data_IF_288164127257
#
_entry.id   IF_288164127257
#
_cell.length_a   1.000
_cell.length_b   1.000
_cell.length_c   1.000
_cell.angle_alpha   90.00
_cell.angle_beta   90.00
_cell.angle_gamma   90.00
#
_symmetry.space_group_name_H-M   'P 1'
#
loop_
_entity.id
_entity.type
_entity.pdbx_description
1 polymer ?
#
# COMPACT_ATOMS: atom_id res chain seq x y z
N UNK A 1 -20.03 0.59 -12.96
CA UNK A 1 -19.28 1.44 -11.91
C UNK A 1 -18.46 2.05 -12.43
N UNK A 2 -17.78 3.17 -12.38
CA UNK A 2 -16.87 3.45 -13.35
C UNK A 2 -15.32 3.76 -12.45
N UNK A 3 -14.25 2.67 -12.91
CA UNK A 3 -13.15 2.34 -11.96
C UNK A 3 -12.43 4.02 -12.19
N UNK A 4 -12.36 4.93 -11.12
CA UNK A 4 -11.28 6.24 -11.44
C UNK A 4 -10.18 5.45 -10.39
N UNK A 5 -8.82 6.00 -11.92
CA UNK A 5 -7.57 5.59 -11.04
C UNK A 5 -7.11 6.63 -10.06
N UNK A 6 -6.47 6.27 -9.38
CA UNK A 6 -6.07 7.32 -8.87
C UNK A 6 -4.82 8.99 -8.80
N UNK A 7 -5.13 9.42 -8.79
CA UNK A 7 -4.25 10.50 -9.22
C UNK A 7 -3.61 11.14 -8.06
N UNK A 8 -2.17 11.08 -8.56
CA UNK A 8 -1.02 11.84 -7.60
C UNK A 8 -0.86 13.41 -6.72
N UNK A 9 -0.33 13.11 -5.45
CA UNK A 9 -1.45 14.45 -4.88
C UNK A 9 -0.01 14.94 -4.02
N UNK A 10 0.10 15.87 -3.56
CA UNK A 10 1.65 16.54 -2.13
C UNK A 10 1.51 15.33 -1.44
N UNK A 11 0.50 14.21 -0.73
CA UNK A 11 0.42 13.31 0.09
C UNK A 11 0.65 12.18 -0.67
N UNK A 12 -0.11 11.42 -1.36
CA UNK A 12 0.79 10.24 -2.31
C UNK A 12 1.01 10.23 -3.69
N UNK A 13 1.71 9.62 -4.06
CA UNK A 13 2.14 8.72 -5.07
C UNK A 13 1.76 7.48 -5.73
N UNK A 14 1.14 7.18 -6.97
CA UNK A 14 0.71 5.82 -6.83
C UNK A 14 1.48 5.30 -8.13
N UNK A 15 2.10 4.12 -7.65
CA UNK A 15 2.90 3.92 -8.43
C UNK A 15 1.90 3.30 -9.82
N UNK A 16 2.68 2.65 -11.00
CA UNK A 16 1.49 1.21 -12.12
C UNK A 16 1.43 0.14 -11.29
N UNK A 17 1.81 -0.62 -10.74
CA UNK A 17 1.75 -2.05 -9.86
C UNK A 17 0.53 -1.57 -9.39
N UNK A 18 0.34 -0.29 -8.05
CA UNK A 18 -1.05 -0.47 -7.20
C UNK A 18 -2.90 -0.21 -8.44
N UNK A 19 -1.70 0.58 -9.50
CA UNK A 19 -3.09 1.07 -10.23
C UNK A 19 -3.69 -0.51 -10.99
N UNK A 20 -2.54 -0.83 -11.06
CA UNK A 20 -3.16 -2.65 -11.85
C UNK A 20 -3.72 -3.67 -10.77
N UNK A 21 -3.20 -3.72 -9.55
CA UNK A 21 -4.03 -4.82 -8.38
C UNK A 21 -5.10 -4.05 -8.15
N UNK A 22 -5.04 -2.40 -8.10
CA UNK A 22 -6.29 -1.71 -8.01
C UNK A 22 -7.86 -1.87 -8.85
N UNK A 23 -7.44 -2.47 -9.80
CA UNK A 23 -8.32 -2.86 -10.99
C UNK A 23 -8.29 -4.58 -10.67
N UNK A 24 -7.40 -5.27 -10.49
CA UNK A 24 -7.98 -6.59 -10.48
C UNK A 24 -8.18 -7.16 -9.19
N UNK A 25 -8.33 -6.34 -8.18
CA UNK A 25 -8.72 -6.73 -7.01
C UNK A 25 -10.19 -5.82 -6.56
N UNK A 26 -10.64 -5.27 -7.25
CA UNK A 26 -11.36 -4.32 -7.25
C UNK A 26 -11.57 -3.06 -5.99
N UNK A 27 -10.12 -2.61 -5.85
CA UNK A 27 -9.69 -1.92 -4.58
C UNK A 27 -9.72 -0.24 -5.06
N UNK A 28 -10.69 0.84 -4.16
CA UNK A 28 -10.82 1.94 -4.60
C UNK A 28 -10.18 2.76 -4.03
N UNK A 29 -9.54 3.70 -4.42
CA UNK A 29 -8.47 5.03 -3.86
C UNK A 29 -8.98 5.12 -2.66
N UNK A 30 -10.14 5.51 -2.05
CA UNK A 30 -10.34 5.73 -0.88
C UNK A 30 -10.30 4.54 0.12
N UNK A 31 -10.40 3.47 -0.39
CA UNK A 31 -10.18 2.11 0.38
C UNK A 31 -8.55 2.05 0.66
N UNK A 32 -7.86 2.25 -0.09
CA UNK A 32 -6.04 2.32 0.10
C UNK A 32 -6.08 3.84 1.12
N UNK A 33 -6.37 4.65 1.22
CA UNK A 33 -6.41 6.05 1.59
C UNK A 33 -6.56 5.73 3.34
N UNK A 34 -7.75 4.71 3.60
CA UNK A 34 -8.42 4.75 4.58
C UNK A 34 -7.33 3.30 5.15
N UNK A 35 -6.89 2.68 4.80
CA UNK A 35 -5.91 0.99 5.27
C UNK A 35 -4.81 2.32 5.70
N UNK A 36 -4.57 2.88 4.71
CA UNK A 36 -2.83 3.60 5.27
C UNK A 36 -3.02 4.64 6.12
N UNK A 37 -4.65 5.60 6.16
CA UNK A 37 -4.39 5.97 7.36
C UNK A 37 -4.86 6.01 9.38
N UNK A 38 -5.66 4.61 8.69
CA UNK A 38 -6.46 3.51 10.02
C UNK A 38 -6.22 2.47 9.94
N UNK A 39 -4.69 2.08 9.97
CA UNK A 39 -3.95 0.31 9.70
C UNK A 39 -5.05 -0.39 10.96
N UNK A 40 -5.78 -1.54 11.23
CA UNK A 40 -5.39 -2.51 12.22
C UNK A 40 -4.29 -3.21 12.58
N UNK A 41 -3.43 -3.28 11.37
CA UNK A 41 -2.33 -3.84 11.43
C UNK A 41 -1.04 -3.17 10.82
N UNK A 42 -0.06 -3.04 11.61
CA UNK A 42 1.00 -2.23 10.70
C UNK A 42 2.56 -3.41 10.82
N UNK A 43 2.81 -3.56 9.69
CA UNK A 43 4.21 -4.51 9.70
C UNK A 43 5.29 -4.22 8.67
N UNK A 44 6.58 -4.71 8.69
CA UNK A 44 7.82 -4.32 7.60
C UNK A 44 6.97 -4.83 6.36
N UNK A 45 7.22 -3.93 4.98
CA UNK A 45 6.97 -4.34 3.84
C UNK A 45 8.56 -5.43 3.31
N UNK A 46 8.13 -6.09 2.66
CA UNK A 46 8.81 -7.25 1.91
C UNK A 46 9.70 -6.38 1.22
N UNK A 47 9.94 -5.02 0.93
CA UNK A 47 11.01 -4.83 0.24
C UNK A 47 11.60 -3.60 1.12
N UNK A 48 12.64 -3.42 1.26
CA UNK A 48 13.49 -2.81 2.25
C UNK A 48 13.47 -1.55 2.47
N UNK A 49 12.83 -1.08 3.61
CA UNK A 49 12.44 0.56 3.53
C UNK A 49 10.84 0.54 3.28
N UNK A 50 10.12 -0.39 3.01
CA UNK A 50 8.68 -0.13 2.92
C UNK A 50 7.88 -0.27 4.19
N UNK A 51 6.44 -0.35 4.25
CA UNK A 51 5.84 -0.66 5.22
C UNK A 51 4.33 -1.53 4.84
N UNK A 52 4.43 -2.53 5.51
CA UNK A 52 2.77 -3.12 4.53
C UNK A 52 1.61 -2.50 6.13
N UNK A 53 0.89 -2.36 5.28
CA UNK A 53 -0.57 -2.01 6.13
C UNK A 53 -2.11 -2.64 5.75
N UNK A 54 -2.15 -3.04 7.20
CA UNK A 54 -3.30 -3.99 6.57
C UNK A 54 -5.05 -3.53 7.45
N UNK A 55 -6.19 -3.97 6.73
CA UNK A 55 -7.26 -3.36 7.73
C UNK A 55 -8.66 -4.87 7.03
N UNK A 56 -9.03 -5.22 8.73
CA UNK A 56 -10.32 -6.06 8.16
C UNK A 56 -11.13 -5.53 7.35
N UNK A 57 -11.73 -6.04 6.41
CA UNK A 57 -12.58 -5.82 5.34
C UNK A 57 -14.11 -5.36 5.93
N UNK A 58 -14.58 -6.41 6.48
CA UNK A 58 -15.43 -7.08 6.90
C UNK A 58 -15.82 -8.18 7.88
N UNK A 59 -16.63 -7.84 8.88
CA UNK A 59 -16.93 -8.82 9.80
C UNK A 59 -17.24 -10.06 9.87
N UNK A 60 -17.82 -10.25 8.60
CA UNK A 60 -18.58 -11.91 8.39
C UNK A 60 -18.19 -12.52 7.37
N UNK A 61 -17.41 -12.12 6.82
CA UNK A 61 -16.40 -12.51 5.76
C UNK A 61 -15.02 -12.12 6.27
N UNK A 62 -13.94 -12.78 6.66
CA UNK A 62 -12.37 -13.01 6.85
C UNK A 62 -11.35 -12.21 5.65
N UNK A 63 -11.68 -10.96 5.23
CA UNK A 63 -11.07 -10.54 4.20
C UNK A 63 -10.67 -9.45 4.61
N UNK A 64 -9.05 -9.60 4.59
CA UNK A 64 -7.99 -8.47 4.66
C UNK A 64 -7.64 -7.64 3.85
N UNK A 65 -7.44 -6.59 4.25
CA UNK A 65 -7.51 -5.42 2.58
C UNK A 65 -5.53 -5.08 3.15
N UNK A 66 -4.53 -5.32 2.26
CA UNK A 66 -3.30 -4.93 2.27
C UNK A 66 -3.20 -3.89 1.53
N UNK A 67 -2.20 -3.09 2.31
CA UNK A 67 -1.36 -1.87 1.39
C UNK A 67 0.07 -2.09 1.73
N UNK A 68 0.91 -1.98 0.91
CA UNK A 68 2.54 -1.73 0.91
C UNK A 68 2.84 -0.37 0.33
N UNK A 69 3.27 0.13 1.22
CA UNK A 69 3.66 1.92 0.62
C UNK A 69 5.11 2.30 1.34
N UNK A 70 5.88 3.39 0.50
CA UNK A 70 7.17 3.40 1.56
C UNK A 70 7.27 5.08 1.67
N UNK A 71 7.58 5.34 2.79
CA UNK A 71 7.70 6.71 3.22
C UNK A 71 8.77 7.54 3.08
N UNK A 72 8.92 8.29 1.58
CA UNK A 72 9.63 9.30 1.37
C UNK A 72 9.93 10.50 2.48
N UNK A 73 10.90 10.03 3.95
CA UNK A 73 11.17 10.53 5.07
C UNK A 73 12.60 11.65 4.08
N UNK A 74 11.51 12.86 3.23
CA UNK A 74 12.47 13.75 2.95
C UNK A 74 13.21 14.16 4.13
N UNK A 75 14.12 14.49 4.70
CA UNK A 75 15.00 15.13 6.18
C UNK A 75 14.26 16.51 5.93
N UNK A 76 13.77 16.37 7.47
CA UNK A 76 13.38 17.84 7.84
C UNK A 76 14.48 18.68 7.30
N UNK A 77 14.03 19.47 6.19
CA UNK A 77 15.33 20.36 5.46
C UNK A 77 14.94 21.86 6.65
N UNK A 78 15.90 22.17 7.77
CA UNK A 78 15.51 23.28 8.94
C UNK A 78 16.05 24.19 7.78
N UNK A 79 14.53 24.84 6.82
CA UNK A 79 14.56 26.06 6.45
C UNK A 79 13.01 27.23 6.92
N UNK A 80 13.74 27.75 7.62
CA UNK A 80 12.90 28.45 9.08
C UNK A 80 11.64 28.95 7.90
N UNK A 81 10.74 29.12 6.89
CA UNK A 81 9.79 29.30 6.01
C UNK A 81 9.16 29.07 5.24
N UNK A 82 9.29 27.47 4.82
CA UNK A 82 8.31 26.89 3.60
C UNK A 82 7.54 25.72 4.26
N UNK A 83 6.36 25.91 4.10
CA UNK A 83 5.44 25.31 4.04
C UNK A 83 5.66 23.51 4.24
N UNK A 84 5.48 22.63 5.13
CA UNK A 84 6.05 21.64 5.80
C UNK A 84 5.72 20.87 4.82
N UNK A 85 6.31 20.08 4.33
CA UNK A 85 7.19 19.19 2.99
C UNK A 85 6.19 18.31 3.38
N UNK A 86 5.20 17.77 3.43
CA UNK A 86 4.38 16.56 4.28
C UNK A 86 4.86 15.17 3.41
N UNK A 87 5.05 14.73 4.22
CA UNK A 87 6.26 13.21 3.92
C UNK A 87 5.02 12.59 3.10
N UNK A 88 5.49 12.12 1.78
CA UNK A 88 4.92 11.55 0.72
C UNK A 88 5.17 10.67 0.84
N UNK A 89 3.89 9.31 0.63
CA UNK A 89 3.66 8.27 0.70
C UNK A 89 3.67 7.88 -0.83
N UNK A 90 4.63 6.94 -1.06
CA UNK A 90 4.38 6.47 -2.04
C UNK A 90 3.94 4.86 -2.44
N UNK A 91 2.65 4.94 -2.78
CA UNK A 91 2.31 3.55 -2.43
C UNK A 91 2.24 2.62 -3.44
N UNK A 92 2.84 1.50 -2.98
CA UNK A 92 3.74 0.38 -3.91
C UNK A 92 2.72 -0.57 -4.83
N UNK A 93 1.81 -1.05 -3.60
CA UNK A 93 1.12 -2.24 -3.94
C UNK A 93 -0.28 -2.38 -3.35
N UNK A 94 -1.31 -3.18 -3.19
CA UNK A 94 -2.66 -3.68 -2.42
C UNK A 94 -3.00 -4.31 -3.12
N UNK A 95 -3.52 -5.46 -1.87
CA UNK A 95 -3.89 -6.30 -2.35
C UNK A 95 -5.17 -6.85 -1.69
N UNK A 96 -5.92 -8.50 -1.92
CA UNK A 96 -6.71 -8.22 -0.59
C UNK A 96 -6.64 -9.93 -0.69
N UNK A 97 -6.36 -10.30 0.99
CA UNK A 97 -6.10 -11.63 1.28
C UNK A 97 -7.09 -12.17 1.91
N UNK A 98 -7.50 -13.81 1.19
CA UNK A 98 -9.04 -14.62 1.46
C UNK A 98 -8.31 -15.23 2.87
N UNK A 99 -8.34 -14.66 4.31
CA UNK A 99 -8.57 -14.77 5.38
C UNK A 99 -8.27 -14.04 6.73
N UNK A 100 -7.67 -14.70 6.99
CA UNK A 100 -6.50 -13.96 8.74
C UNK A 100 -4.95 -13.93 8.26
N UNK A 101 -4.39 -13.57 7.96
CA UNK A 101 -3.32 -13.16 7.96
C UNK A 101 -2.51 -14.08 9.28
N UNK A 102 -1.46 -14.59 8.92
CA UNK A 102 -0.74 -15.31 9.68
C UNK A 102 0.20 -14.05 10.44
N UNK A 103 0.13 -14.00 11.90
CA UNK A 103 0.96 -12.81 12.74
C UNK A 103 1.88 -13.50 12.97
N UNK A 104 2.82 -11.71 12.65
CA UNK A 104 4.80 -12.16 12.45
C UNK A 104 5.11 -13.49 11.74
N UNK A 105 4.83 -13.90 10.74
CA UNK A 105 5.22 -14.40 9.86
C UNK A 105 5.57 -13.48 8.15
N UNK A 106 6.40 -13.71 7.16
CA UNK A 106 6.39 -13.09 6.12
C UNK A 106 5.30 -12.86 5.57
N UNK A 107 4.52 -11.94 4.95
CA UNK A 107 3.48 -12.01 4.23
C UNK A 107 3.02 -12.59 3.53
N UNK A 108 2.09 -13.62 3.21
CA UNK A 108 2.26 -14.63 2.45
C UNK A 108 1.36 -13.82 0.62
N UNK A 109 2.71 -13.59 0.45
CA UNK A 109 2.76 -13.06 -1.00
C UNK A 109 1.64 -14.16 -1.97
N UNK A 110 0.82 -14.47 -2.69
CA UNK A 110 0.55 -15.29 -3.68
C UNK A 110 1.52 -15.41 -5.05
N UNK A 111 2.33 -17.01 -5.40
CA UNK A 111 3.53 -17.47 -5.93
C UNK A 111 3.40 -16.37 -6.96
N UNK A 112 2.20 -15.98 -7.45
CA UNK A 112 1.69 -15.22 -8.87
C UNK A 112 2.49 -13.96 -8.91
N UNK A 113 2.65 -12.93 -7.37
CA UNK A 113 3.40 -11.59 -7.47
C UNK A 113 5.42 -12.11 -7.29
N UNK A 114 5.74 -12.56 -6.66
CA UNK A 114 6.87 -13.52 -6.66
C UNK A 114 7.28 -13.65 -8.19
N UNK A 115 7.07 -14.08 -8.99
CA UNK A 115 7.30 -14.44 -10.29
C UNK A 115 7.23 -13.20 -10.81
N UNK A 116 6.24 -12.01 -10.94
CA UNK A 116 6.30 -10.83 -11.21
C UNK A 116 7.60 -9.75 -10.71
N UNK A 117 7.98 -10.06 -9.18
CA UNK A 117 9.20 -8.87 -8.83
C UNK A 117 10.25 -9.60 -9.46
N UNK A 118 10.63 -10.72 -10.14
CA UNK A 118 11.91 -11.32 -10.54
C UNK A 118 11.82 -10.50 -11.85
N UNK A 119 11.12 -10.23 -12.36
CA UNK A 119 10.97 -9.79 -14.28
C UNK A 119 11.04 -8.17 -14.29
N UNK A 120 10.93 -7.66 -13.15
CA UNK A 120 11.14 -6.22 -13.23
C UNK A 120 13.17 -5.43 -13.45
N UNK A 121 13.71 -6.40 -13.20
CA UNK A 121 15.15 -6.41 -12.90
C UNK A 121 15.64 -7.37 -14.29
N UNK A 122 15.83 -8.21 -15.02
CA UNK A 122 15.39 -8.36 -16.33
C UNK A 122 15.37 -7.11 -17.40
#
# INVERSE_FOLDING_TARGET
MQFKLPKDNEKYKWTNHVKDKMVYYGISESLIKRVVRHPHRTEEGVATGTTAVMQKATSKTPQEIWVMYQENKNLKRKIQNEIPLTNKKTIISAWRYPGISPVGKAIPIPDEILAELENIWE
#
